data_IF_821752879255
#
_entry.id   IF_821752879255
#
_cell.length_a   1.000
_cell.length_b   1.000
_cell.length_c   1.000
_cell.angle_alpha   90.00
_cell.angle_beta   90.00
_cell.angle_gamma   90.00
#
_symmetry.space_group_name_H-M   'P 1'
#
loop_
_entity.id
_entity.type
_entity.pdbx_description
1 polymer ?
#
# COMPACT_ATOMS: atom_id res chain seq x y z
N UNK A 1 17.80 -14.60 28.54
CA UNK A 1 17.30 -15.03 27.00
C UNK A 1 16.31 -13.88 27.10
N UNK A 2 15.37 -13.22 27.69
CA UNK A 2 14.02 -12.29 27.24
C UNK A 2 14.72 -10.95 27.21
N UNK A 3 15.53 -10.30 27.79
CA UNK A 3 16.62 -9.17 27.34
C UNK A 3 17.41 -8.89 26.01
N UNK A 4 17.42 -10.00 25.59
CA UNK A 4 17.95 -9.74 24.22
C UNK A 4 16.93 -9.36 23.47
N UNK A 5 16.28 -10.07 23.26
CA UNK A 5 14.76 -9.99 22.19
C UNK A 5 14.52 -8.74 22.24
N UNK A 6 13.95 -8.29 23.76
CA UNK A 6 13.14 -7.06 23.85
C UNK A 6 14.52 -5.61 23.17
N UNK A 7 15.51 -6.04 23.56
CA UNK A 7 16.60 -4.81 23.21
C UNK A 7 16.49 -4.43 21.97
N UNK A 8 16.85 -5.62 21.33
CA UNK A 8 16.50 -6.07 19.77
C UNK A 8 14.87 -5.57 19.11
N UNK A 9 14.32 -6.07 19.23
CA UNK A 9 12.69 -5.23 19.11
C UNK A 9 12.53 -3.61 19.16
N UNK A 10 13.01 -3.03 20.53
CA UNK A 10 13.56 -1.52 20.85
C UNK A 10 14.71 -0.99 19.85
N UNK A 11 15.49 -1.83 19.62
CA UNK A 11 16.50 -1.13 18.68
C UNK A 11 15.77 -1.21 16.65
N UNK A 12 15.01 -1.83 16.22
CA UNK A 12 14.59 -1.89 15.34
C UNK A 12 13.73 -0.99 15.17
N UNK A 13 12.21 -0.95 16.58
CA UNK A 13 11.48 0.33 16.58
C UNK A 13 12.21 1.39 16.29
N UNK A 14 13.19 1.61 17.04
CA UNK A 14 13.88 3.10 17.05
C UNK A 14 14.43 3.73 15.80
N UNK A 15 15.02 2.40 15.03
CA UNK A 15 15.32 2.37 13.60
C UNK A 15 14.50 2.81 12.16
N UNK A 16 13.18 1.97 12.51
CA UNK A 16 12.40 2.30 11.78
C UNK A 16 11.59 3.86 12.12
N UNK A 17 11.24 4.16 13.56
CA UNK A 17 10.57 5.40 13.56
C UNK A 17 11.80 6.42 13.10
N UNK A 18 13.45 6.56 13.50
CA UNK A 18 13.91 7.31 12.49
C UNK A 18 14.35 7.31 11.10
N UNK A 19 14.14 5.85 10.48
CA UNK A 19 13.90 5.95 8.89
C UNK A 19 12.73 6.73 8.32
N UNK A 20 11.28 6.57 9.31
CA UNK A 20 10.52 7.22 8.64
C UNK A 20 9.91 8.59 9.01
N UNK A 21 10.89 9.26 9.90
CA UNK A 21 10.64 10.46 9.99
C UNK A 21 11.27 11.74 9.25
N UNK A 22 9.96 12.75 9.44
CA UNK A 22 10.05 13.38 8.32
C UNK A 22 9.82 14.78 8.98
N UNK A 23 9.99 16.12 8.89
CA UNK A 23 9.72 17.53 9.15
C UNK A 23 8.02 17.65 8.62
N UNK A 24 7.62 17.12 7.34
CA UNK A 24 6.26 17.35 6.59
C UNK A 24 5.58 16.30 7.17
N UNK A 25 4.51 16.72 7.58
CA UNK A 25 3.68 15.34 8.49
C UNK A 25 2.79 14.98 7.38
N UNK A 26 2.54 15.00 5.83
CA UNK A 26 1.95 14.49 4.89
C UNK A 26 2.91 13.80 4.64
N UNK A 27 4.26 13.79 4.57
CA UNK A 27 5.67 12.95 3.75
C UNK A 27 5.56 11.82 5.21
N UNK A 28 5.39 11.99 6.59
CA UNK A 28 5.66 10.87 7.48
C UNK A 28 4.31 10.61 7.46
N UNK A 29 3.23 10.61 7.23
CA UNK A 29 2.45 9.80 6.80
C UNK A 29 2.37 8.75 5.63
N UNK A 30 2.71 8.97 4.93
CA UNK A 30 3.21 8.51 3.59
C UNK A 30 4.05 7.39 4.40
N UNK A 31 5.17 7.56 4.51
CA UNK A 31 6.69 6.75 4.99
C UNK A 31 6.07 5.94 5.93
N UNK A 32 4.68 6.55 7.17
CA UNK A 32 4.50 5.49 7.90
C UNK A 32 3.57 4.39 7.41
N UNK A 33 2.95 4.64 6.71
CA UNK A 33 1.62 3.93 5.95
C UNK A 33 2.86 2.70 4.39
N UNK A 34 3.48 3.33 4.00
CA UNK A 34 4.72 2.73 2.83
C UNK A 34 5.43 1.08 3.98
N UNK A 35 6.22 1.68 5.08
CA UNK A 35 6.74 0.72 5.64
C UNK A 35 5.71 -0.38 6.27
N UNK A 36 4.73 0.11 6.91
CA UNK A 36 3.37 -1.02 6.87
C UNK A 36 3.12 -2.05 6.04
N UNK A 37 2.92 -1.52 4.48
CA UNK A 37 3.02 -2.08 3.29
C UNK A 37 3.63 -2.91 3.20
N UNK A 38 5.35 -2.31 3.00
CA UNK A 38 6.16 -3.12 2.90
C UNK A 38 6.87 -4.22 4.01
N UNK A 39 6.68 -4.30 5.25
CA UNK A 39 6.18 -5.18 5.93
C UNK A 39 5.16 -6.33 5.61
N UNK A 40 3.83 -6.06 5.56
CA UNK A 40 3.11 -6.50 5.31
C UNK A 40 3.62 -7.64 3.83
N UNK A 41 3.80 -7.05 2.95
CA UNK A 41 4.60 -7.98 1.69
C UNK A 41 4.91 -9.33 1.75
N UNK A 42 5.43 -9.72 2.55
CA UNK A 42 5.87 -11.26 3.30
C UNK A 42 4.94 -12.39 3.18
N UNK A 43 3.87 -11.62 3.86
CA UNK A 43 2.78 -12.31 4.37
C UNK A 43 1.88 -12.70 3.49
N UNK A 44 1.70 -11.69 2.13
CA UNK A 44 0.90 -12.11 1.19
C UNK A 44 0.43 -12.99 0.59
N UNK A 45 2.08 -13.33 -0.22
CA UNK A 45 1.44 -15.03 -0.62
C UNK A 45 1.69 -15.93 0.32
N UNK A 46 1.71 -16.11 1.72
CA UNK A 46 1.44 -16.59 2.64
C UNK A 46 0.40 -16.93 3.05
N UNK A 47 -0.58 -15.85 2.96
CA UNK A 47 -2.36 -15.70 3.28
C UNK A 47 -3.02 -16.55 1.78
N UNK A 48 -2.39 -16.29 0.72
CA UNK A 48 -3.12 -17.39 -0.49
C UNK A 48 -2.07 -18.35 -0.29
N UNK A 49 -1.26 -19.09 -0.24
CA UNK A 49 -0.88 -20.23 0.09
C UNK A 49 -1.62 -21.05 1.34
N UNK A 50 -1.76 -20.46 1.82
CA UNK A 50 -2.85 -21.20 3.18
C UNK A 50 -4.34 -21.51 2.36
N UNK A 51 -5.00 -20.48 1.34
CA UNK A 51 -6.22 -20.55 0.88
C UNK A 51 -5.71 -21.75 -0.46
N UNK A 52 -5.01 -21.48 -1.19
CA UNK A 52 -5.00 -22.13 -2.60
C UNK A 52 -3.75 -23.15 -2.76
N UNK A 53 -3.28 -23.48 -1.94
CA UNK A 53 -1.60 -24.06 -1.42
C UNK A 53 -0.64 -23.85 -2.99
N UNK A 54 0.13 -24.82 -3.54
CA UNK A 54 0.84 -24.46 -4.09
C UNK A 54 0.48 -23.36 -5.79
N UNK A 55 -0.86 -23.41 -5.88
CA UNK A 55 -1.34 -22.25 -6.94
C UNK A 55 -1.06 -20.75 -6.31
N UNK A 56 -1.00 -20.02 -5.11
CA UNK A 56 -0.12 -19.36 -4.86
C UNK A 56 1.17 -18.85 -5.60
N UNK A 57 2.01 -19.94 -6.37
CA UNK A 57 3.08 -19.25 -6.66
C UNK A 57 3.26 -18.11 -7.02
N UNK A 58 2.64 -17.64 -8.02
CA UNK A 58 2.34 -16.43 -8.68
C UNK A 58 2.27 -15.08 -8.07
N UNK A 59 1.96 -15.15 -6.80
CA UNK A 59 1.77 -13.80 -5.17
C UNK A 59 3.21 -13.81 -5.07
N UNK A 60 4.37 -14.65 -5.29
CA UNK A 60 5.44 -14.35 -5.06
C UNK A 60 5.97 -12.99 -5.59
N UNK A 61 5.87 -12.98 -6.78
CA UNK A 61 6.31 -12.19 -7.72
C UNK A 61 5.62 -10.41 -7.02
N UNK A 62 4.86 -10.39 -6.23
CA UNK A 62 4.25 -9.11 -6.08
C UNK A 62 5.72 -8.14 -4.94
N UNK A 63 6.48 -9.31 -4.00
CA UNK A 63 7.49 -9.02 -3.39
C UNK A 63 8.65 -8.06 -4.12
N UNK A 64 8.78 -7.65 -6.02
CA UNK A 64 9.32 -7.43 -6.55
C UNK A 64 8.68 -5.93 -6.24
N UNK A 65 7.93 -5.50 -5.61
CA UNK A 65 7.42 -3.93 -5.17
C UNK A 65 7.56 -3.88 -3.77
N UNK A 66 7.96 -4.19 -3.02
CA UNK A 66 8.64 -4.28 -1.57
C UNK A 66 9.88 -3.63 -1.41
N UNK A 67 10.93 -3.37 -2.29
CA UNK A 67 11.69 -2.74 -1.86
C UNK A 67 11.25 -1.28 -2.51
N UNK A 68 10.37 -1.02 -3.43
CA UNK A 68 9.81 0.04 -3.72
C UNK A 68 9.25 0.79 -2.81
N UNK A 69 8.38 0.16 -1.59
CA UNK A 69 7.66 0.87 -0.76
C UNK A 69 9.14 1.16 -0.27
N UNK A 70 9.93 0.65 1.03
CA UNK A 70 10.77 0.10 1.18
C UNK A 70 11.83 2.08 1.05
N UNK A 71 11.63 2.43 -0.06
CA UNK A 71 12.43 3.64 -0.37
C UNK A 71 11.42 4.30 -0.70
N UNK A 72 10.46 4.80 -0.37
CA UNK A 72 9.20 6.04 0.07
C UNK A 72 9.91 6.90 0.98
N UNK A 73 10.64 6.48 2.21
CA UNK A 73 11.29 7.34 3.39
C UNK A 73 12.17 7.69 2.95
N UNK A 74 13.11 6.94 2.12
CA UNK A 74 14.76 7.74 1.63
C UNK A 74 14.19 9.03 0.44
N UNK A 75 13.40 8.76 -0.48
CA UNK A 75 13.14 9.83 -1.71
C UNK A 75 12.61 10.86 -0.51
N UNK A 76 11.21 10.64 -0.11
CA UNK A 76 10.83 11.84 0.98
C UNK A 76 11.86 13.03 1.54
N UNK A 77 13.13 11.85 1.77
CA UNK A 77 13.76 12.89 3.20
C UNK A 77 14.77 13.94 2.38
N UNK A 78 14.62 13.66 0.59
CA UNK A 78 15.19 14.07 0.09
C UNK A 78 14.32 15.33 -0.89
N UNK A 79 12.92 14.77 -1.02
CA UNK A 79 11.93 15.24 -1.75
C UNK A 79 10.70 14.78 -1.25
N UNK A 80 10.27 15.16 -0.21
CA UNK A 80 8.84 15.23 0.52
C UNK A 80 7.68 14.69 -0.28
N UNK A 81 7.43 16.07 -1.49
CA UNK A 81 6.55 15.51 -2.56
C UNK A 81 6.42 14.26 -3.01
N UNK A 82 8.29 14.22 -4.10
CA UNK A 82 8.22 12.92 -4.66
C UNK A 82 7.91 11.65 -3.92
N UNK A 83 8.18 11.37 -2.84
CA UNK A 83 8.04 10.17 -1.82
C UNK A 83 6.07 10.37 -1.38
N UNK A 84 5.62 11.47 -1.57
CA UNK A 84 4.26 11.38 -1.35
C UNK A 84 3.30 11.00 -2.37
N UNK A 85 4.10 11.30 -3.52
CA UNK A 85 3.16 10.80 -5.07
C UNK A 85 3.89 9.05 -5.35
N UNK A 86 4.98 9.00 -5.05
CA UNK A 86 5.91 7.45 -5.17
C UNK A 86 4.65 6.51 -4.18
N UNK A 87 4.28 6.65 -3.61
CA UNK A 87 3.13 6.03 -2.51
C UNK A 87 1.89 5.56 -3.40
N UNK A 88 1.10 6.30 -3.81
CA UNK A 88 -0.23 5.54 -4.61
C UNK A 88 0.42 5.10 -5.85
N UNK A 89 1.39 5.73 -6.54
CA UNK A 89 1.63 5.51 -8.01
C UNK A 89 2.52 3.67 -7.74
N UNK A 90 3.08 3.03 -6.66
CA UNK A 90 3.41 2.10 -6.42
C UNK A 90 2.46 1.08 -6.04
N UNK A 91 1.62 1.64 -5.55
CA UNK A 91 0.48 0.89 -5.00
C UNK A 91 -0.32 0.46 -5.89
N UNK A 92 -0.53 1.73 -7.21
CA UNK A 92 -1.30 1.18 -8.37
C UNK A 92 -0.62 -0.02 -9.32
N UNK A 93 1.11 0.19 -9.36
CA UNK A 93 1.72 -0.60 -9.98
C UNK A 93 1.60 -2.05 -9.08
N UNK A 94 1.74 -2.12 -8.31
CA UNK A 94 1.44 -3.35 -7.30
C UNK A 94 0.10 -4.18 -7.68
N UNK A 95 -1.07 -3.09 -7.85
CA UNK A 95 -2.29 -3.62 -7.71
C UNK A 95 -2.34 -3.77 -9.44
N UNK A 96 -2.00 -3.45 -10.12
CA UNK A 96 -1.97 -4.53 -11.25
C UNK A 96 -0.92 -5.36 -11.76
N UNK A 97 -0.07 -5.46 -11.03
CA UNK A 97 0.88 -6.85 -10.80
C UNK A 97 0.36 -7.74 -10.43
N UNK A 98 -0.55 -7.22 -9.21
CA UNK A 98 -1.67 -8.77 -8.68
C UNK A 98 -2.81 -9.12 -9.10
N UNK A 99 -3.19 -7.96 -10.07
CA UNK A 99 -4.52 -8.58 -11.27
C UNK A 99 -3.80 -9.45 -12.03
N UNK A 100 -2.06 -8.58 -12.75
CA UNK A 100 -1.63 -10.11 -13.84
C UNK A 100 -1.38 -11.68 -13.55
N UNK A 101 -1.41 -11.65 -12.07
CA UNK A 101 -0.74 -12.66 -11.35
C UNK A 101 -2.07 -13.12 -11.12
N UNK A 102 -3.10 -12.80 -10.04
CA UNK A 102 -4.20 -13.87 -9.74
C UNK A 102 -5.62 -13.56 -10.49
N UNK A 103 -5.66 -12.55 -11.53
CA UNK A 103 -7.10 -11.85 -11.92
C UNK A 103 -7.90 -10.91 -11.07
N UNK A 104 -8.72 -10.28 -12.08
CA UNK A 104 -9.89 -9.52 -11.22
C UNK A 104 -10.84 -10.26 -10.41
N UNK A 105 -10.86 -11.50 -10.95
CA UNK A 105 -12.37 -12.09 -10.52
C UNK A 105 -11.51 -12.49 -8.61
N UNK A 106 -10.60 -12.07 -8.54
CA UNK A 106 -10.39 -12.17 -7.25
C UNK A 106 -10.31 -11.05 -6.07
N UNK A 107 -11.03 -10.27 -6.92
CA UNK A 107 -11.03 -8.53 -6.32
C UNK A 107 -10.17 -7.82 -5.67
N UNK A 108 -8.70 -8.34 -6.35
CA UNK A 108 -7.18 -7.55 -5.51
C UNK A 108 -7.05 -6.10 -6.37
N UNK A 109 -7.83 -5.49 -7.22
CA UNK A 109 -8.19 -4.33 -8.13
C UNK A 109 -8.46 -3.59 -6.83
N UNK A 110 -9.14 -3.83 -6.09
CA UNK A 110 -9.96 -2.85 -5.00
C UNK A 110 -8.97 -2.21 -4.03
N UNK A 111 -7.55 -2.73 -4.55
CA UNK A 111 -6.11 -2.21 -3.96
C UNK A 111 -5.90 -0.72 -4.50
N UNK A 112 -6.95 -0.40 -5.20
CA UNK A 112 -6.94 0.84 -5.98
C UNK A 112 -7.39 1.70 -5.21
N UNK A 113 -8.44 1.45 -4.50
CA UNK A 113 -9.33 2.48 -3.72
C UNK A 113 -8.45 2.76 -2.60
N UNK A 114 -7.43 2.24 -1.50
CA UNK A 114 -6.30 3.47 -1.16
C UNK A 114 -5.76 4.06 -1.69
N UNK A 115 -5.30 3.53 -3.10
CA UNK A 115 -4.36 4.81 -3.74
C UNK A 115 -5.40 5.75 -3.78
N UNK A 116 -6.39 5.97 -4.67
CA UNK A 116 -7.35 7.29 -4.53
C UNK A 116 -7.80 7.68 -3.12
N UNK A 117 -7.60 6.78 -2.23
CA UNK A 117 -7.65 7.92 -0.88
C UNK A 117 -6.56 8.40 -0.79
N UNK A 118 -5.43 7.52 -0.93
CA UNK A 118 -3.83 8.05 -0.25
C UNK A 118 -3.48 9.74 -1.75
N UNK A 119 -3.89 9.63 -2.80
CA UNK A 119 -3.59 10.13 -3.84
C UNK A 119 -4.54 12.06 -3.10
N UNK A 120 -5.60 11.62 -2.87
CA UNK A 120 -6.74 12.84 -2.08
C UNK A 120 -6.33 13.55 -1.22
N UNK A 121 -5.47 12.95 -0.31
CA UNK A 121 -5.10 13.01 1.06
C UNK A 121 -3.76 13.55 1.77
N UNK A 122 -2.64 12.87 0.37
CA UNK A 122 -1.55 13.16 0.66
C UNK A 122 -1.31 14.64 0.17
N UNK A 123 -2.01 15.55 -0.25
CA UNK A 123 -1.94 16.61 -0.92
C UNK A 123 -1.84 17.72 -0.14
N UNK A 124 -1.45 19.01 -0.50
CA UNK A 124 -1.89 20.10 0.22
C UNK A 124 -2.65 20.78 -1.21
N UNK A 125 -3.85 22.19 -0.75
CA UNK A 125 -4.46 22.85 -2.45
C UNK A 125 -3.52 23.42 -2.98
N UNK A 126 -2.07 24.20 -2.53
CA UNK A 126 -1.23 24.40 -3.58
C UNK A 126 -0.59 23.63 -4.59
N UNK A 127 -0.32 22.25 -3.92
CA UNK A 127 0.17 21.04 -4.84
C UNK A 127 -0.61 20.65 -5.73
N UNK A 128 -1.79 21.10 -5.99
CA UNK A 128 -3.19 20.49 -6.83
C UNK A 128 -2.52 19.27 -8.13
N UNK A 129 -1.78 20.70 -9.03
CA UNK A 129 -1.28 19.87 -10.12
C UNK A 129 -0.46 18.81 -9.94
N UNK A 130 0.32 18.76 -9.04
CA UNK A 130 1.29 16.72 -8.66
C UNK A 130 0.45 16.44 -8.19
N UNK A 131 -0.69 16.74 -7.45
CA UNK A 131 -1.95 15.55 -7.05
C UNK A 131 -2.67 14.90 -8.23
N UNK A 132 -2.31 15.62 -9.65
CA UNK A 132 -3.06 15.02 -10.54
C UNK A 132 -3.20 13.59 -11.01
N UNK A 133 -1.56 13.66 -10.82
CA UNK A 133 -1.00 12.41 -11.67
C UNK A 133 -1.02 11.01 -11.27
N UNK A 134 -0.86 11.09 -9.69
CA UNK A 134 -1.26 9.63 -8.85
C UNK A 134 -2.73 9.57 -8.73
N UNK A 135 -3.50 10.80 -9.05
CA UNK A 135 -5.07 10.65 -8.35
C UNK A 135 -5.62 9.70 -9.92
N UNK A 136 -5.36 10.08 -10.93
CA UNK A 136 -5.25 9.73 -12.61
C UNK A 136 -4.61 8.22 -12.22
N UNK A 137 -3.56 7.88 -12.08
CA UNK A 137 -3.01 6.61 -11.90
C UNK A 137 -3.72 5.63 -11.86
N UNK A 138 -4.75 5.04 -10.71
CA UNK A 138 -5.78 4.74 -10.17
C UNK A 138 -7.11 3.96 -11.23
N UNK A 139 -8.00 5.71 -11.54
CA UNK A 139 -9.20 5.42 -12.51
C UNK A 139 -8.21 5.03 -13.97
N UNK A 140 -6.79 5.29 -14.05
CA UNK A 140 -6.33 4.77 -15.75
C UNK A 140 -6.49 3.46 -15.52
N UNK A 141 -5.68 2.89 -14.23
CA UNK A 141 -5.27 1.51 -14.58
C UNK A 141 -6.67 0.65 -14.30
N UNK A 142 -7.83 1.34 -13.59
CA UNK A 142 -8.90 0.20 -13.89
C UNK A 142 -9.71 0.09 -15.39
N UNK A 143 -9.54 1.10 -15.94
CA UNK A 143 -9.96 1.42 -17.31
C UNK A 143 -9.35 -0.21 -18.28
N UNK A 144 -7.57 0.22 -18.45
CA UNK A 144 -6.95 -0.31 -18.60
C UNK A 144 -6.84 -1.96 -18.38
N UNK A 145 -7.26 -2.08 -17.27
CA UNK A 145 -6.92 -3.73 -16.69
C UNK A 145 -6.98 -4.82 -17.64
N UNK A 146 -8.93 -5.17 -17.31
CA UNK A 146 -8.93 -6.16 -18.37
C UNK A 146 -8.85 -5.89 -20.05
N UNK A 147 -8.74 -4.83 -20.80
CA UNK A 147 -7.54 -4.58 -22.13
C UNK A 147 -6.05 -5.10 -22.06
N UNK A 148 -5.51 -4.84 -21.16
CA UNK A 148 -3.72 -4.93 -21.02
C UNK A 148 -3.25 -5.96 -20.11
N UNK A 149 -4.15 -6.18 -19.20
CA UNK A 149 -3.50 -7.30 -18.41
C UNK A 149 -3.56 -9.09 -19.08
N UNK A 150 -4.82 -8.89 -19.88
CA UNK A 150 -4.83 -10.17 -20.17
C UNK A 150 -5.24 -11.74 -19.23
N UNK A 151 -4.69 -13.09 -19.87
CA UNK A 151 -5.35 -14.25 -18.99
C UNK A 151 -4.48 -13.92 -17.38
N UNK A 152 -5.03 -13.97 -16.07
CA UNK A 152 -3.56 -14.41 -15.34
C UNK A 152 -2.88 -15.64 -15.28
N UNK A 153 -2.16 -15.60 -14.65
CA UNK A 153 -1.04 -16.69 -14.62
C UNK A 153 -1.89 -18.38 -13.21
N UNK A 154 -2.37 -17.45 -12.88
CA UNK A 154 -3.44 -18.51 -11.51
C UNK A 154 -5.03 -18.29 -11.86
N UNK A 155 -5.42 -19.61 -12.10
CA UNK A 155 -6.42 -20.05 -12.19
C UNK A 155 -7.58 -20.27 -10.92
N UNK A 156 -8.36 -20.24 -10.28
CA UNK A 156 -8.81 -20.90 -9.17
C UNK A 156 -9.92 -21.60 -9.25
N UNK A 157 -10.76 -22.53 -8.24
CA UNK A 157 -12.03 -22.81 -8.32
C UNK A 157 -13.07 -22.08 -7.55
N UNK A 158 -14.14 -21.92 -7.50
CA UNK A 158 -15.06 -21.12 -7.20
C UNK A 158 -15.36 -20.65 -5.52
N UNK A 159 -14.69 -21.95 -4.90
CA UNK A 159 -14.57 -21.88 -3.63
C UNK A 159 -13.18 -20.97 -2.85
N UNK A 160 -11.92 -20.89 -3.78
CA UNK A 160 -10.95 -20.67 -3.75
C UNK A 160 -11.02 -18.61 -3.73
N UNK A 161 -11.80 -18.54 -5.49
CA UNK A 161 -12.36 -17.12 -5.11
C UNK A 161 -12.72 -16.43 -4.46
N UNK A 162 -13.81 -17.10 -3.57
CA UNK A 162 -14.88 -16.84 -2.95
C UNK A 162 -13.94 -15.93 -1.57
N UNK A 163 -13.14 -17.04 -0.76
CA UNK A 163 -12.14 -17.04 0.18
C UNK A 163 -11.16 -16.00 0.03
N UNK A 164 -10.36 -16.00 -1.64
CA UNK A 164 -9.56 -14.80 -1.85
C UNK A 164 -10.02 -13.41 -1.40
N UNK A 165 -11.54 -13.36 -2.16
CA UNK A 165 -12.30 -11.93 -2.26
C UNK A 165 -12.42 -11.30 -0.74
N UNK A 166 -12.83 -12.60 -0.21
CA UNK A 166 -12.71 -12.34 1.47
C UNK A 166 -11.52 -11.63 2.20
N UNK A 167 -11.04 -12.08 1.23
CA UNK A 167 -9.58 -11.74 2.33
C UNK A 167 -8.69 -10.62 1.65
N UNK A 168 -8.92 -9.98 0.67
CA UNK A 168 -8.92 -8.89 -0.18
C UNK A 168 -9.53 -8.06 0.06
N UNK A 169 -11.09 -8.16 0.73
CA UNK A 169 -11.89 -7.22 1.06
C UNK A 169 -11.66 -6.65 2.23
N UNK A 170 -10.99 -7.79 3.28
CA UNK A 170 -10.56 -7.22 4.45
C UNK A 170 -9.48 -6.58 4.78
N UNK A 171 -8.41 -6.61 4.05
CA UNK A 171 -7.22 -6.31 3.67
C UNK A 171 -7.37 -5.06 3.49
N UNK A 172 -8.39 -4.80 2.43
CA UNK A 172 -8.24 -2.79 2.00
C UNK A 172 -9.15 -2.64 3.34
N UNK A 173 -10.41 -2.68 3.55
CA UNK A 173 -10.60 -2.22 4.92
C UNK A 173 -9.76 -1.90 6.24
N UNK A 174 -8.56 -2.85 6.45
CA UNK A 174 -8.02 -2.45 7.60
C UNK A 174 -6.90 -1.52 7.02
N UNK A 175 -6.77 -1.34 5.45
CA UNK A 175 -5.74 -0.32 5.13
C UNK A 175 -6.59 1.09 5.17
N UNK A 176 -7.85 0.63 5.24
CA UNK A 176 -8.49 1.96 5.10
C UNK A 176 -8.60 2.94 6.67
N UNK A 177 -8.62 1.56 7.52
CA UNK A 177 -8.59 1.95 8.75
C UNK A 177 -7.68 2.46 9.57
N UNK A 178 -6.21 2.09 9.01
CA UNK A 178 -5.04 2.08 9.27
C UNK A 178 -4.65 3.83 9.14
N UNK A 179 -5.01 4.22 7.08
CA UNK A 179 -4.82 4.99 6.84
C UNK A 179 -5.16 5.83 8.08
N UNK A 180 -6.60 6.08 8.18
CA UNK A 180 -7.46 6.91 9.05
C UNK A 180 -7.19 6.92 10.31
N UNK A 181 -6.62 5.90 10.45
CA UNK A 181 -6.02 6.06 12.14
C UNK A 181 -4.55 6.92 12.81
N UNK A 182 -4.08 6.38 11.28
CA UNK A 182 -2.37 7.15 11.44
C UNK A 182 -2.73 8.98 10.66
N UNK A 183 -3.90 8.95 10.35
CA UNK A 183 -3.96 10.32 9.24
C UNK A 183 -4.04 11.31 10.45
N UNK A 184 -2.86 12.33 10.12
CA UNK A 184 -3.04 13.93 11.39
C UNK A 184 -4.29 14.63 11.48
N UNK A 185 -4.86 13.78 12.68
CA UNK A 185 -6.44 14.86 13.19
C UNK A 185 -6.16 16.28 14.02
N UNK A 186 -5.89 17.17 12.97
CA UNK A 186 -5.67 18.72 13.06
C UNK A 186 -6.87 19.35 13.36
N UNK A 187 -7.76 19.19 14.69
CA UNK A 187 -8.70 20.07 14.99
C UNK A 187 -8.06 21.10 16.15
N UNK A 188 -7.40 22.32 15.29
CA UNK A 188 -7.00 23.46 15.77
C UNK A 188 -8.49 24.20 15.03
N UNK A 189 -9.79 24.45 15.88
CA UNK A 189 -10.22 25.20 15.44
C UNK A 189 -9.90 26.58 16.56
N UNK A 190 -8.96 27.08 15.59
CA UNK A 190 -9.04 28.94 16.65
C UNK A 190 -10.87 29.23 16.63
N UNK A 191 -10.86 29.70 17.62
CA UNK A 191 -12.12 30.38 17.36
C UNK A 191 -11.73 31.68 18.13
N UNK A 192 -10.97 32.56 17.01
CA UNK A 192 -10.88 33.96 17.37
C UNK A 192 -12.22 34.59 16.99
N UNK A 193 -13.19 35.51 18.61
CA UNK A 193 -13.81 36.33 18.45
C UNK A 193 -13.71 36.69 19.86
#
# INVERSE_FOLDING_TARGET
>A
MPSRLLNIFRSISASLGAYKHNPDPLALLANTVALVIAGNQPFYPLYLHAIVGTAAWPAWLTLLTMPLFAAIPAVSRRHPLAGRMMLPIVGVANSVLAVKLIGVETAVELFLLPCVLLATILFRPNERSAMLVPLACPFAAYFVLDAAVGTPLALFSDAEYRAIIGMHAFSVASLFALIGFVFPSSTVVTHDS
#
